data_IF_625599672379
#
_entry.id   IF_625599672379
#
_cell.length_a   1.000
_cell.length_b   1.000
_cell.length_c   1.000
_cell.angle_alpha   90.00
_cell.angle_beta   90.00
_cell.angle_gamma   90.00
#
_symmetry.space_group_name_H-M   'P 1'
#
loop_
_entity.id
_entity.type
_entity.pdbx_description
1 polymer ?
#
# COMPACT_ATOMS: atom_id res chain seq x y z
N UNK A 1 28.04 -11.73 -29.29
CA UNK A 1 27.34 -11.96 -28.25
C UNK A 1 27.29 -10.53 -27.45
N UNK A 2 26.98 -9.77 -27.30
CA UNK A 2 27.19 -8.23 -26.41
C UNK A 2 27.38 -8.82 -25.16
N UNK A 3 28.18 -8.26 -24.66
CA UNK A 3 29.03 -8.66 -23.18
C UNK A 3 28.27 -7.90 -22.40
N UNK A 4 27.18 -8.46 -21.54
CA UNK A 4 26.11 -8.31 -20.99
C UNK A 4 26.92 -7.50 -19.21
N UNK A 5 26.74 -6.48 -19.11
CA UNK A 5 27.43 -5.93 -18.29
C UNK A 5 26.72 -6.25 -17.04
N UNK A 6 27.80 -5.86 -15.43
CA UNK A 6 27.36 -6.99 -14.43
C UNK A 6 25.84 -6.38 -13.97
N UNK A 7 24.96 -7.60 -13.40
CA UNK A 7 23.60 -7.21 -13.43
C UNK A 7 23.45 -6.77 -11.83
N UNK A 8 22.99 -5.59 -12.04
CA UNK A 8 22.53 -4.57 -11.23
C UNK A 8 21.80 -4.81 -10.00
N UNK A 9 21.57 -5.65 -8.38
CA UNK A 9 20.67 -5.65 -7.75
C UNK A 9 19.47 -4.52 -8.01
N UNK A 10 19.63 -3.56 -7.46
CA UNK A 10 18.86 -2.36 -7.16
C UNK A 10 18.72 -1.87 -8.29
N UNK A 11 17.65 -1.54 -9.06
CA UNK A 11 17.55 -0.72 -10.03
C UNK A 11 16.60 0.65 -10.24
N UNK A 12 16.18 0.36 -8.87
CA UNK A 12 14.75 1.46 -8.78
C UNK A 12 13.46 0.30 -8.57
N UNK A 13 12.54 0.18 -8.07
CA UNK A 13 11.56 -0.35 -7.83
C UNK A 13 10.59 -0.12 -6.47
N UNK A 14 10.30 -1.15 -6.15
CA UNK A 14 8.97 -0.97 -5.22
C UNK A 14 7.34 -0.96 -6.05
N UNK A 15 6.47 -0.50 -5.59
CA UNK A 15 5.52 -0.04 -5.89
C UNK A 15 5.42 0.91 -7.26
N UNK A 16 6.05 1.57 -7.23
CA UNK A 16 6.19 2.05 -8.47
C UNK A 16 6.58 1.53 -10.01
N UNK A 17 7.24 0.73 -9.64
CA UNK A 17 7.26 -0.39 -10.75
C UNK A 17 5.75 -1.16 -11.31
N UNK A 18 4.42 -0.82 -10.36
CA UNK A 18 3.09 -1.49 -10.78
C UNK A 18 2.69 -0.44 -11.98
N UNK A 19 1.81 -1.49 -12.88
CA UNK A 19 1.28 -0.56 -13.74
C UNK A 19 0.21 0.19 -13.68
N UNK A 20 -0.01 1.42 -14.40
CA UNK A 20 -0.83 2.40 -14.00
C UNK A 20 -2.55 1.74 -14.06
N UNK A 21 -3.10 2.52 -12.55
CA UNK A 21 -4.75 1.43 -12.32
C UNK A 21 -5.42 1.96 -13.94
N UNK A 22 -5.48 2.88 -14.67
CA UNK A 22 -5.72 3.39 -16.27
C UNK A 22 -5.73 2.38 -17.04
N UNK A 23 -4.66 1.72 -17.12
CA UNK A 23 -4.47 0.62 -18.03
C UNK A 23 -4.65 -0.87 -17.96
N UNK A 24 -4.34 -1.08 -16.37
CA UNK A 24 -5.20 -2.74 -15.87
C UNK A 24 -6.58 -2.25 -16.09
N UNK A 25 -7.47 -1.50 -15.59
CA UNK A 25 -8.73 -1.57 -15.77
C UNK A 25 -9.02 -1.87 -17.17
N UNK A 26 -8.65 -0.87 -18.30
CA UNK A 26 -9.32 -0.89 -19.39
C UNK A 26 -8.76 -2.81 -20.22
N UNK A 27 -7.60 -3.33 -19.45
CA UNK A 27 -7.61 -4.54 -19.60
C UNK A 27 -8.50 -5.39 -19.27
N UNK A 28 -8.45 -5.74 -18.17
CA UNK A 28 -9.27 -6.31 -17.10
C UNK A 28 -11.04 -6.57 -17.30
N UNK A 29 -11.55 -5.15 -18.27
CA UNK A 29 -12.93 -4.70 -18.50
C UNK A 29 -12.73 -6.17 -19.83
N UNK A 30 -11.80 -6.37 -20.36
CA UNK A 30 -11.99 -7.17 -21.70
C UNK A 30 -12.10 -8.88 -21.35
N UNK A 31 -12.11 -9.10 -20.04
CA UNK A 31 -11.91 -10.22 -19.56
C UNK A 31 -13.32 -10.77 -19.92
N UNK A 32 -13.53 -12.24 -20.15
CA UNK A 32 -14.55 -13.11 -20.40
C UNK A 32 -15.40 -13.34 -18.72
N UNK A 33 -16.24 -13.11 -18.63
CA UNK A 33 -17.07 -12.91 -17.29
C UNK A 33 -17.81 -13.95 -17.18
N UNK A 34 -17.38 -14.74 -16.55
CA UNK A 34 -18.26 -16.13 -16.24
C UNK A 34 -19.45 -15.80 -15.14
N UNK A 35 -20.55 -16.37 -14.81
CA UNK A 35 -21.47 -16.38 -13.69
C UNK A 35 -20.93 -15.94 -12.27
N UNK A 36 -21.36 -15.16 -11.77
CA UNK A 36 -20.62 -14.56 -10.45
C UNK A 36 -21.24 -15.64 -9.13
N UNK A 37 -19.85 -16.40 -8.93
CA UNK A 37 -20.02 -16.99 -7.57
C UNK A 37 -20.59 -16.56 -6.94
N UNK A 38 -21.35 -16.84 -5.72
CA UNK A 38 -22.28 -16.08 -4.73
C UNK A 38 -21.57 -16.48 -3.59
N UNK A 39 -20.33 -17.30 -3.83
CA UNK A 39 -19.21 -17.41 -2.29
C UNK A 39 -17.94 -15.98 -2.72
N UNK A 40 -17.85 -15.85 -3.87
CA UNK A 40 -16.58 -14.72 -3.81
C UNK A 40 -17.58 -13.73 -3.67
N UNK A 41 -16.78 -12.95 -2.64
CA UNK A 41 -17.24 -11.70 -1.57
C UNK A 41 -16.75 -10.68 -1.98
N UNK A 42 -15.21 -10.60 -2.22
CA UNK A 42 -14.56 -9.53 -3.40
C UNK A 42 -13.88 -9.87 -4.22
N UNK A 43 -14.20 -9.43 -5.37
CA UNK A 43 -13.49 -9.89 -6.56
C UNK A 43 -12.51 -8.90 -7.30
N UNK A 44 -12.22 -8.87 -8.61
CA UNK A 44 -11.26 -7.53 -9.25
C UNK A 44 -12.27 -6.44 -9.45
N UNK A 45 -13.64 -6.91 -9.59
CA UNK A 45 -14.75 -6.36 -9.97
C UNK A 45 -14.85 -4.65 -8.69
N UNK A 46 -14.14 -4.91 -7.62
CA UNK A 46 -14.22 -3.88 -6.45
C UNK A 46 -13.59 -2.81 -6.66
N UNK A 47 -12.21 -3.88 -7.10
CA UNK A 47 -11.12 -3.02 -7.24
C UNK A 47 -10.30 -2.90 -5.24
N UNK A 48 -10.75 -3.66 -5.01
CA UNK A 48 -10.19 -4.30 -3.30
C UNK A 48 -8.80 -4.84 -3.47
N UNK A 49 -8.55 -4.61 -2.36
CA UNK A 49 -6.70 -4.83 -1.69
C UNK A 49 -6.53 -6.44 -1.84
N UNK A 50 -7.58 -6.80 -1.72
CA UNK A 50 -7.50 -8.50 -2.33
C UNK A 50 -9.06 -8.97 -2.01
N UNK A 51 -8.66 -10.27 -3.21
CA UNK A 51 -10.04 -11.44 -2.84
C UNK A 51 -10.34 -12.27 -2.36
N UNK A 52 -12.00 -12.07 -1.67
CA UNK A 52 -12.42 -12.99 -0.28
C UNK A 52 -13.16 -13.79 -0.95
N UNK A 53 -13.51 -14.93 -0.48
CA UNK A 53 -14.42 -15.97 -0.82
C UNK A 53 -14.76 -16.78 0.39
N UNK A 54 -15.69 -16.90 0.74
CA UNK A 54 -16.21 -17.64 1.46
C UNK A 54 -16.55 -18.92 1.89
N UNK A 55 -15.63 -19.53 2.94
CA UNK A 55 -15.82 -21.28 3.18
C UNK A 55 -17.19 -21.77 4.09
N UNK A 56 -17.21 -21.40 4.83
CA UNK A 56 -18.36 -20.98 5.71
C UNK A 56 -19.30 -19.77 6.08
N UNK A 57 -20.25 -19.63 6.76
CA UNK A 57 -20.34 -18.81 7.40
C UNK A 57 -20.01 -17.81 7.89
N UNK A 58 -19.37 -18.72 8.81
CA UNK A 58 -18.25 -17.53 9.87
C UNK A 58 -16.75 -17.47 9.06
N UNK A 59 -16.55 -18.02 8.17
CA UNK A 59 -14.89 -18.08 7.45
C UNK A 59 -14.59 -17.65 6.03
N UNK A 60 -13.92 -17.09 5.58
CA UNK A 60 -13.61 -16.31 4.29
C UNK A 60 -12.33 -16.57 4.13
N UNK A 61 -11.51 -16.96 2.84
CA UNK A 61 -9.78 -16.95 2.55
C UNK A 61 -9.80 -15.72 2.05
N UNK A 62 -8.84 -14.72 2.64
CA UNK A 62 -8.19 -13.70 1.67
C UNK A 62 -7.36 -14.06 0.89
N UNK A 63 -6.80 -13.84 -0.18
CA UNK A 63 -5.90 -14.43 -0.92
C UNK A 63 -5.61 -13.19 -1.78
N UNK A 64 -4.06 -12.83 -1.82
CA UNK A 64 -3.10 -11.55 -2.29
C UNK A 64 -2.18 -12.15 -3.38
N UNK A 65 -1.46 -11.43 -4.17
CA UNK A 65 -0.05 -11.64 -4.65
C UNK A 65 0.26 -10.03 -4.92
N UNK A 66 1.63 -9.64 -4.32
CA UNK A 66 2.59 -8.78 -4.70
C UNK A 66 3.81 -9.19 -4.89
N UNK A 67 4.37 -8.49 -5.80
CA UNK A 67 5.94 -8.47 -5.86
C UNK A 67 6.23 -7.37 -6.55
N UNK A 68 7.65 -7.37 -6.93
CA UNK A 68 8.46 -5.75 -7.42
C UNK A 68 9.96 -6.11 -7.22
N UNK A 69 10.31 -5.31 -8.15
CA UNK A 69 12.01 -5.46 -8.51
C UNK A 69 12.48 -4.36 -6.81
N UNK A 70 13.43 -4.92 -6.34
CA UNK A 70 14.18 -4.17 -5.30
C UNK A 70 14.32 -2.34 -5.50
N UNK A 71 13.87 -1.58 -4.06
CA UNK A 71 13.80 -0.28 -4.03
C UNK A 71 15.32 0.44 -3.49
N UNK A 72 15.60 -0.76 -2.63
CA UNK A 72 17.31 -0.79 -1.48
C UNK A 72 17.89 -1.60 -2.19
N UNK A 73 19.02 -1.25 -1.57
CA UNK A 73 20.28 -1.74 -2.23
C UNK A 73 20.65 -3.03 -1.31
N UNK A 74 20.35 -2.90 0.40
CA UNK A 74 20.60 -4.44 1.03
C UNK A 74 19.37 -5.10 0.78
N UNK A 75 19.88 -6.45 0.62
CA UNK A 75 19.08 -8.12 0.15
C UNK A 75 18.21 -8.35 1.32
N UNK A 76 18.45 -8.06 2.06
CA UNK A 76 17.79 -8.94 3.71
C UNK A 76 16.64 -7.35 3.90
N UNK A 77 17.25 -6.48 3.53
CA UNK A 77 15.86 -5.07 4.01
C UNK A 77 15.19 -4.76 2.68
N UNK A 78 15.58 -5.43 1.63
CA UNK A 78 14.04 -5.78 0.62
C UNK A 78 13.25 -6.94 1.06
N UNK A 79 13.86 -7.72 1.11
CA UNK A 79 13.05 -9.08 1.92
C UNK A 79 12.12 -8.65 2.91
N UNK A 80 12.82 -8.03 3.58
CA UNK A 80 11.65 -7.17 5.04
C UNK A 80 10.82 -6.21 4.57
N UNK A 81 11.10 -5.74 3.28
CA UNK A 81 9.71 -4.50 2.54
C UNK A 81 9.45 -4.90 1.73
N UNK A 82 9.15 -5.89 1.14
CA UNK A 82 8.32 -6.81 0.02
C UNK A 82 7.47 -7.79 0.57
N UNK A 83 7.81 -8.75 1.99
CA UNK A 83 6.83 -8.98 2.78
C UNK A 83 6.09 -8.40 3.45
N UNK A 84 5.94 -7.04 4.10
CA UNK A 84 5.28 -6.80 4.97
C UNK A 84 4.00 -5.76 3.66
N UNK A 85 4.53 -5.37 2.68
CA UNK A 85 3.87 -5.21 1.52
C UNK A 85 2.75 -5.82 1.26
N UNK A 86 3.46 -7.13 0.24
CA UNK A 86 1.96 -8.38 0.35
C UNK A 86 1.49 -8.75 1.77
N UNK A 87 2.00 -8.60 2.73
CA UNK A 87 0.84 -8.95 3.71
C UNK A 87 0.07 -8.08 4.70
N UNK A 88 -0.01 -6.75 3.88
CA UNK A 88 -0.56 -5.51 4.08
C UNK A 88 -2.41 -5.39 3.39
N UNK A 89 -2.46 -6.41 2.15
CA UNK A 89 -3.75 -6.18 2.06
C UNK A 89 -4.89 -7.34 2.72
N UNK A 90 -4.22 -8.04 3.32
CA UNK A 90 -4.68 -9.07 4.48
C UNK A 90 -4.76 -8.22 5.60
N UNK A 91 -4.41 -7.10 5.76
CA UNK A 91 -4.90 -6.28 7.27
C UNK A 91 -5.79 -5.29 6.84
N UNK A 92 -5.72 -4.75 5.74
CA UNK A 92 -7.00 -3.99 5.26
C UNK A 92 -8.01 -4.85 4.93
N UNK A 93 -8.35 -5.81 4.55
CA UNK A 93 -9.81 -7.07 4.38
C UNK A 93 -9.57 -7.36 6.01
N UNK A 94 -9.44 -6.34 7.30
CA UNK A 94 -9.79 -7.14 8.35
C UNK A 94 -9.51 -8.81 8.79
N UNK A 95 -8.92 -8.73 7.71
CA UNK A 95 -8.35 -10.72 8.17
C UNK A 95 -7.01 -10.80 8.57
N UNK A 96 -6.41 -12.28 9.43
CA UNK A 96 -5.40 -12.73 9.77
C UNK A 96 -4.86 -13.65 8.92
N UNK A 97 -3.10 -13.29 8.06
CA UNK A 97 -2.22 -14.12 7.86
C UNK A 97 -2.28 -15.55 8.39
N UNK A 98 -2.32 -16.21 7.37
CA UNK A 98 -2.24 -17.72 8.10
C UNK A 98 -0.90 -17.91 7.16
N UNK A 99 -0.60 -17.69 5.73
CA UNK A 99 0.05 -18.55 5.04
C UNK A 99 0.40 -17.86 4.24
N UNK A 100 1.91 -17.78 3.68
CA UNK A 100 2.74 -16.99 2.66
C UNK A 100 3.48 -18.48 1.79
N UNK A 101 3.46 -17.32 0.19
CA UNK A 101 3.95 -18.30 -0.37
C UNK A 101 5.18 -17.46 -1.22
N UNK A 102 6.44 -17.86 -1.29
CA UNK A 102 7.20 -16.85 -1.82
C UNK A 102 7.38 -17.23 -3.26
N UNK A 103 7.79 -15.64 -3.71
CA UNK A 103 7.42 -15.18 -5.59
C UNK A 103 8.87 -14.28 -5.79
N UNK A 104 9.17 -15.47 -6.41
CA UNK A 104 10.58 -15.15 -6.99
C UNK A 104 11.32 -15.32 -8.21
N UNK A 105 11.67 -14.17 -9.03
CA UNK A 105 12.52 -13.61 -10.20
C UNK A 105 13.69 -14.14 -9.98
N UNK A 106 15.04 -14.24 -10.46
CA UNK A 106 16.73 -14.16 -9.88
C UNK A 106 17.48 -14.51 -11.01
N UNK A 107 18.26 -13.84 -11.26
CA UNK A 107 19.22 -14.05 -12.15
C UNK A 107 19.97 -15.01 -11.49
N UNK A 108 20.01 -16.24 -12.57
CA UNK A 108 21.20 -17.18 -12.50
C UNK A 108 22.81 -17.14 -12.14
N UNK A 109 23.01 -15.83 -12.40
CA UNK A 109 24.31 -15.43 -12.23
C UNK A 109 24.63 -14.00 -11.55
N UNK A 110 23.62 -14.07 -10.49
CA UNK A 110 23.88 -13.37 -9.10
C UNK A 110 24.02 -14.54 -8.35
N UNK A 111 24.78 -13.99 -6.98
CA UNK A 111 25.36 -14.55 -6.19
C UNK A 111 24.01 -15.14 -5.35
N UNK A 112 23.80 -16.32 -4.98
CA UNK A 112 22.91 -17.18 -4.32
C UNK A 112 22.67 -16.96 -2.80
N UNK A 113 23.84 -16.13 -2.19
CA UNK A 113 23.69 -15.61 -1.13
C UNK A 113 22.49 -14.33 -0.96
N UNK A 114 22.59 -13.64 -2.16
CA UNK A 114 21.85 -12.39 -2.25
C UNK A 114 20.45 -13.05 -2.06
N UNK A 115 19.93 -14.22 -2.44
CA UNK A 115 18.75 -14.44 -2.83
C UNK A 115 18.35 -15.45 -1.21
N UNK A 116 19.16 -15.54 -0.91
CA UNK A 116 19.00 -16.54 0.74
C UNK A 116 18.27 -14.74 1.42
N UNK A 117 19.21 -14.15 1.55
CA UNK A 117 18.89 -12.52 2.24
C UNK A 117 17.44 -12.46 1.81
N UNK A 118 17.59 -12.17 0.92
CA UNK A 118 15.94 -11.90 0.73
C UNK A 118 14.83 -12.54 1.08
N UNK A 119 14.91 -13.83 1.33
CA UNK A 119 13.88 -14.84 1.91
C UNK A 119 13.88 -14.71 3.00
N UNK A 120 15.64 -14.58 3.98
CA UNK A 120 15.64 -14.65 5.05
C UNK A 120 14.71 -13.37 5.47
N UNK A 121 14.97 -12.19 4.80
CA UNK A 121 14.41 -10.78 5.33
C UNK A 121 13.04 -10.92 5.42
N UNK A 122 12.47 -11.62 4.12
CA UNK A 122 10.78 -12.06 3.64
C UNK A 122 10.57 -13.24 4.81
N UNK A 123 10.96 -14.18 4.93
CA UNK A 123 10.52 -15.27 5.76
C UNK A 123 10.58 -14.62 8.12
N UNK A 124 11.49 -13.82 7.99
CA UNK A 124 11.23 -13.05 9.55
C UNK A 124 9.78 -12.40 9.48
N UNK A 125 9.33 -11.39 8.57
CA UNK A 125 8.42 -10.96 8.36
C UNK A 125 7.15 -11.86 8.42
N UNK A 126 7.35 -13.02 8.05
CA UNK A 126 6.27 -13.54 7.84
C UNK A 126 5.95 -14.24 9.35
N UNK A 127 6.94 -14.36 9.86
CA UNK A 127 6.75 -15.23 11.12
C UNK A 127 6.30 -13.74 12.02
N UNK A 128 6.76 -12.68 12.34
CA UNK A 128 6.19 -11.96 12.79
C UNK A 128 4.73 -11.39 12.93
N UNK A 129 4.28 -11.57 11.25
CA UNK A 129 3.16 -11.53 11.31
C UNK A 129 1.98 -12.57 12.08
N UNK A 130 3.01 -13.77 12.25
CA UNK A 130 2.25 -15.00 12.97
C UNK A 130 1.98 -16.02 11.97
N UNK A 131 2.04 -15.40 10.53
CA UNK A 131 2.25 -16.76 9.56
C UNK A 131 3.12 -17.39 9.54
N UNK A 132 2.75 -18.46 8.52
CA UNK A 132 3.63 -19.64 8.26
C UNK A 132 4.19 -19.73 6.81
N UNK A 133 5.29 -19.11 6.43
CA UNK A 133 6.09 -19.75 4.94
C UNK A 133 5.95 -21.06 4.86
N UNK A 134 4.83 -21.27 3.67
CA UNK A 134 5.18 -22.29 3.67
C UNK A 134 5.49 -23.19 1.97
N UNK A 135 6.44 -22.51 1.48
CA UNK A 135 7.28 -22.90 0.02
C UNK A 135 7.06 -21.45 -0.62
N UNK A 136 6.86 -21.81 -2.15
CA UNK A 136 7.05 -20.56 -2.79
C UNK A 136 7.54 -21.66 -4.49
N UNK A 137 7.79 -20.28 -5.30
CA UNK A 137 7.96 -20.61 -6.78
C UNK A 137 9.42 -19.61 -7.16
N UNK A 138 10.70 -20.26 -7.44
CA UNK A 138 11.02 -19.39 -8.44
C UNK A 138 11.21 -19.87 -10.15
N UNK A 139 11.72 -18.54 -10.53
CA UNK A 139 12.44 -18.74 -11.78
C UNK A 139 12.91 -17.82 -12.26
N UNK A 140 13.99 -18.54 -13.33
CA UNK A 140 15.18 -17.69 -14.08
C UNK A 140 15.08 -16.38 -14.71
N UNK A 141 15.31 -15.11 -14.34
CA UNK A 141 15.08 -14.08 -14.67
C UNK A 141 15.79 -12.73 -15.33
N UNK A 142 15.94 -11.65 -16.14
CA UNK A 142 17.13 -11.17 -16.31
C UNK A 142 17.05 -9.96 -15.05
N UNK A 143 16.50 -9.78 -14.29
CA UNK A 143 16.57 -8.75 -13.09
C UNK A 143 15.59 -9.54 -11.48
N UNK A 144 16.14 -9.48 -10.64
CA UNK A 144 15.18 -9.44 -9.68
C UNK A 144 14.12 -8.76 -9.10
N UNK A 145 12.87 -9.83 -8.69
CA UNK A 145 11.97 -9.63 -8.33
C UNK A 145 11.40 -10.51 -7.26
N UNK A 146 11.12 -9.78 -5.99
CA UNK A 146 10.51 -10.81 -5.38
C UNK A 146 9.27 -9.99 -4.15
N UNK A 147 8.39 -11.44 -3.51
CA UNK A 147 6.97 -10.83 -2.93
C UNK A 147 6.78 -11.80 -2.67
N UNK A 148 5.54 -12.48 -2.13
CA UNK A 148 4.44 -13.11 -1.45
C UNK A 148 3.17 -13.59 -2.40
N UNK A 149 2.90 -14.62 -2.13
CA UNK A 149 1.46 -15.34 -2.29
C UNK A 149 0.92 -15.12 -0.69
N UNK A 150 -0.14 -14.32 -0.36
CA UNK A 150 -0.65 -14.59 0.85
C UNK A 150 -2.11 -15.05 1.36
N UNK A 151 -2.18 -15.49 2.05
CA UNK A 151 -3.32 -16.39 2.46
C UNK A 151 -3.57 -16.17 4.26
N UNK A 152 -4.74 -15.07 3.67
CA UNK A 152 -5.27 -14.79 5.15
C UNK A 152 -7.31 -15.70 5.67
N UNK A 153 -7.48 -15.18 6.87
CA UNK A 153 -8.55 -15.79 6.59
C UNK A 153 -9.43 -14.17 7.55
N UNK A 154 -10.81 -13.84 7.49
CA UNK A 154 -11.53 -13.11 7.57
C UNK A 154 -12.84 -13.74 8.31
N UNK A 155 -13.53 -13.18 9.05
CA UNK A 155 -14.97 -13.61 9.38
C UNK A 155 -15.70 -12.64 8.69
N UNK A 156 -16.59 -13.10 7.81
CA UNK A 156 -17.73 -13.05 6.65
C UNK A 156 -17.89 -11.19 7.09
N UNK A 157 -18.35 -11.25 8.41
CA UNK A 157 -19.75 -10.31 8.97
C UNK A 157 -18.45 -8.76 9.73
N UNK A 158 -17.22 -9.20 9.30
CA UNK A 158 -16.30 -8.23 10.06
C UNK A 158 -14.71 -7.74 8.58
N UNK A 159 -15.72 -8.69 7.48
CA UNK A 159 -14.63 -7.96 6.41
C UNK A 159 -14.77 -6.17 6.06
N UNK A 160 -14.12 -5.58 5.61
CA UNK A 160 -13.49 -4.00 6.10
C UNK A 160 -13.45 -4.14 4.29
N UNK A 161 -14.31 -4.02 3.17
CA UNK A 161 -14.24 -3.11 1.96
C UNK A 161 -14.03 -2.10 1.78
N UNK A 162 -13.10 -1.83 0.53
CA UNK A 162 -12.82 -0.43 0.75
C UNK A 162 -14.36 0.48 0.24
N UNK A 163 -14.89 0.45 -0.29
CA UNK A 163 -15.83 1.06 -0.91
C UNK A 163 -17.25 0.98 0.12
N UNK A 164 -17.30 0.75 1.33
CA UNK A 164 -18.20 0.65 2.44
C UNK A 164 -18.49 1.92 3.20
N UNK A 165 -17.17 2.74 2.77
CA UNK A 165 -17.61 3.93 3.79
C UNK A 165 -18.72 4.59 3.58
N UNK A 166 -18.93 5.45 4.94
CA UNK A 166 -20.53 6.02 5.00
C UNK A 166 -20.14 8.19 5.28
N UNK A 167 -21.52 8.83 4.57
CA UNK A 167 -20.97 10.08 5.18
C UNK A 167 -20.93 10.22 6.95
N UNK A 168 -19.96 11.08 7.28
CA UNK A 168 -19.64 11.25 8.31
C UNK A 168 -18.32 10.98 8.60
N UNK A 169 -18.25 9.44 8.07
CA UNK A 169 -16.99 9.26 8.92
C UNK A 169 -15.77 9.67 8.75
N UNK A 170 -14.50 9.48 9.06
CA UNK A 170 -13.59 10.39 9.31
C UNK A 170 -12.48 9.19 9.16
N UNK A 171 -11.60 10.28 7.79
CA UNK A 171 -10.80 9.02 7.32
C UNK A 171 -9.17 9.35 8.04
N UNK A 172 -8.85 7.39 8.72
CA UNK A 172 -7.60 8.23 9.16
C UNK A 172 -6.46 7.17 8.68
N UNK A 173 -5.38 8.10 8.84
CA UNK A 173 -4.23 7.25 7.84
C UNK A 173 -3.35 7.07 9.03
N UNK A 174 -2.59 5.68 8.92
CA UNK A 174 -1.79 4.89 9.73
C UNK A 174 -0.15 5.26 9.87
N UNK A 175 0.41 5.71 8.76
CA UNK A 175 1.82 5.82 8.27
C UNK A 175 2.29 7.13 7.77
N UNK A 176 3.07 7.68 7.95
CA UNK A 176 3.22 8.97 7.19
C UNK A 176 3.71 9.09 5.46
N UNK A 177 3.53 9.32 4.44
CA UNK A 177 3.93 9.43 2.96
C UNK A 177 5.17 10.22 2.95
N UNK A 178 5.42 9.87 1.77
CA UNK A 178 6.51 10.47 1.10
C UNK A 178 7.96 9.97 0.82
N UNK A 179 7.08 7.61 0.68
CA UNK A 179 8.68 6.66 0.45
C UNK A 179 9.02 6.98 -1.00
N UNK A 180 8.61 7.48 -2.01
CA UNK A 180 8.97 6.98 -3.41
C UNK A 180 9.74 8.38 -3.31
N UNK A 181 9.32 9.15 -3.04
CA UNK A 181 9.93 10.77 -2.90
C UNK A 181 11.45 10.42 -2.36
N UNK A 182 11.56 10.09 -1.46
CA UNK A 182 12.71 9.99 -0.49
C UNK A 182 13.85 8.66 -1.19
N UNK A 183 12.47 7.21 -1.65
CA UNK A 183 13.80 6.29 -2.38
C UNK A 183 14.96 7.14 -3.89
N UNK A 184 13.54 8.08 -4.64
CA UNK A 184 13.84 8.42 -5.64
C UNK A 184 15.09 9.39 -5.22
N UNK A 185 14.93 10.38 -4.02
CA UNK A 185 15.98 11.23 -3.80
C UNK A 185 17.06 10.47 -3.54
N UNK A 186 17.41 9.54 -3.05
CA UNK A 186 18.47 8.62 -2.07
C UNK A 186 19.30 7.45 -3.24
N UNK A 187 17.95 7.55 -4.37
CA UNK A 187 19.20 7.34 -5.81
C UNK A 187 20.05 8.57 -6.62
N UNK A 188 19.56 9.59 -6.40
CA UNK A 188 20.35 10.49 -6.62
C UNK A 188 21.41 11.22 -6.11
N UNK A 189 21.72 10.17 -4.64
CA UNK A 189 22.20 11.19 -3.52
C UNK A 189 21.99 12.61 -3.00
N UNK A 190 20.68 12.44 -3.20
CA UNK A 190 20.35 13.88 -2.45
C UNK A 190 19.34 13.55 -0.74
N UNK A 191 19.08 12.21 -0.68
CA UNK A 191 18.49 12.07 0.71
C UNK A 191 19.85 11.89 1.54
N UNK A 192 19.43 12.58 2.66
CA UNK A 192 20.13 12.39 4.22
C UNK A 192 20.09 10.58 4.71
N UNK A 193 21.04 9.95 5.07
CA UNK A 193 21.25 8.76 5.31
C UNK A 193 19.60 8.60 6.42
N UNK A 194 20.05 9.53 7.43
CA UNK A 194 18.41 9.39 8.39
C UNK A 194 16.84 9.54 7.80
N UNK A 195 16.87 9.78 6.57
CA UNK A 195 15.80 10.05 6.02
C UNK A 195 15.72 8.71 5.23
N UNK A 196 16.47 7.89 4.58
CA UNK A 196 16.39 6.69 4.06
C UNK A 196 15.96 5.77 5.56
N UNK A 197 16.10 6.19 6.19
CA UNK A 197 16.42 5.04 7.42
C UNK A 197 14.91 5.25 7.97
N UNK A 198 14.43 6.41 8.35
CA UNK A 198 13.15 6.47 8.46
C UNK A 198 12.04 5.83 7.25
N UNK A 199 12.75 5.88 6.10
CA UNK A 199 11.61 5.43 5.14
C UNK A 199 11.57 4.09 5.33
N UNK A 200 12.91 3.34 5.65
CA UNK A 200 13.02 2.19 5.32
C UNK A 200 12.18 1.67 7.08
N UNK A 201 12.17 2.02 7.91
CA UNK A 201 11.65 1.84 9.21
C UNK A 201 10.17 1.80 9.01
N UNK A 202 9.40 2.62 7.69
CA UNK A 202 8.03 2.58 7.47
C UNK A 202 7.55 1.37 6.63
N UNK A 203 8.50 0.97 6.26
CA UNK A 203 8.07 0.13 4.65
C UNK A 203 8.63 -1.41 5.42
N UNK A 204 9.40 -1.81 6.69
CA UNK A 204 9.09 -2.69 7.22
C UNK A 204 8.71 -2.57 8.14
N UNK A 205 7.76 -1.58 8.78
CA UNK A 205 6.52 -1.72 9.86
C UNK A 205 5.66 -2.50 8.96
N UNK A 206 5.38 -3.35 10.27
CA UNK A 206 3.58 -4.74 9.89
C UNK A 206 2.48 -3.21 10.04
N UNK A 207 1.64 -3.25 9.13
CA UNK A 207 0.44 -3.10 9.37
C UNK A 207 -0.50 -4.10 10.28
N UNK A 208 -0.45 -4.83 10.41
CA UNK A 208 -1.04 -5.95 11.63
C UNK A 208 -1.35 -4.96 13.21
N UNK A 209 -0.51 -4.12 13.57
CA UNK A 209 -0.46 -3.76 14.66
C UNK A 209 -1.88 -2.79 14.48
N UNK A 210 -1.92 -1.73 13.72
CA UNK A 210 -2.70 -0.85 13.21
C UNK A 210 -4.34 -1.83 12.91
N UNK A 211 -4.03 -3.21 12.66
CA UNK A 211 -5.28 -3.32 12.30
C UNK A 211 -6.12 -4.02 13.51
N UNK A 212 -5.27 -5.02 14.23
CA UNK A 212 -5.51 -5.54 15.37
C UNK A 212 -6.01 -4.75 16.27
N UNK A 213 -5.49 -2.92 16.42
CA UNK A 213 -6.28 -2.37 16.89
C UNK A 213 -7.78 -1.46 16.69
N UNK A 214 -7.43 -1.54 15.06
CA UNK A 214 -8.90 -1.05 14.54
C UNK A 214 -9.81 -1.97 15.12
N UNK A 215 -9.86 -2.83 15.00
CA UNK A 215 -10.92 -3.97 15.37
C UNK A 215 -11.59 -4.08 16.31
N UNK A 216 -11.61 -3.29 17.46
CA UNK A 216 -12.01 -3.12 18.92
C UNK A 216 -13.27 -2.01 18.28
N UNK A 217 -12.95 -0.86 16.99
CA UNK A 217 -13.78 0.67 16.77
C UNK A 217 -14.47 -0.15 15.46
N UNK A 218 -15.10 1.12 15.45
CA UNK A 218 -16.16 1.32 14.31
C UNK A 218 -15.97 1.46 13.15
N UNK A 219 -15.45 0.88 12.05
CA UNK A 219 -14.45 0.97 10.94
C UNK A 219 -15.13 0.41 9.92
N UNK A 220 -15.97 1.20 9.28
CA UNK A 220 -16.71 0.91 8.07
C UNK A 220 -16.25 0.51 6.69
N UNK A 221 -14.67 1.01 6.31
CA UNK A 221 -14.01 0.47 5.15
C UNK A 221 -12.31 0.79 5.54
N UNK A 222 -11.50 0.20 4.94
CA UNK A 222 -10.13 0.03 4.96
C UNK A 222 -9.65 -0.25 3.43
N UNK A 223 -8.24 0.56 3.39
CA UNK A 223 -7.30 -0.33 1.80
C UNK A 223 -6.06 0.33 2.90
N UNK A 224 -5.22 -0.48 2.31
CA UNK A 224 -4.11 0.43 2.13
C UNK A 224 -3.02 0.86 1.52
N UNK A 225 -2.48 1.84 1.71
CA UNK A 225 -1.81 3.21 0.87
C UNK A 225 -0.61 2.54 0.06
N UNK A 226 -0.60 2.09 -1.19
CA UNK A 226 0.08 1.45 -2.06
C UNK A 226 0.87 2.24 -3.20
N UNK A 227 0.87 1.75 -4.64
CA UNK A 227 1.48 2.08 -5.62
C UNK A 227 0.70 2.85 -6.28
N UNK A 228 -1.05 3.37 -6.09
CA UNK A 228 -1.50 4.21 -6.58
C UNK A 228 -1.92 5.34 -5.54
N UNK A 229 -0.69 5.42 -4.94
CA UNK A 229 -0.84 6.90 -4.06
C UNK A 229 -1.61 6.94 -3.00
N UNK A 230 -1.72 8.07 -1.76
CA UNK A 230 -2.98 8.47 -1.02
C UNK A 230 -4.06 8.70 -1.72
N UNK A 231 -3.80 9.24 -2.43
CA UNK A 231 -4.99 10.22 -3.26
C UNK A 231 -6.15 9.12 -4.21
N UNK A 232 -5.18 8.16 -5.19
CA UNK A 232 -5.57 7.19 -5.31
C UNK A 232 -6.00 6.11 -5.06
N UNK A 233 -6.01 5.57 -3.96
CA UNK A 233 -6.46 4.52 -3.43
C UNK A 233 -7.90 5.37 -2.51
N UNK A 234 -7.73 6.64 -2.16
CA UNK A 234 -8.87 7.65 -1.46
C UNK A 234 -9.84 7.55 -2.38
N UNK A 235 -9.92 7.89 -4.24
CA UNK A 235 -10.48 7.68 -4.99
C UNK A 235 -11.42 6.34 -5.52
N UNK A 236 -10.62 5.34 -5.00
CA UNK A 236 -11.25 4.05 -5.14
C UNK A 236 -12.11 3.84 -3.97
N UNK A 237 -12.03 4.16 -2.30
CA UNK A 237 -12.28 4.17 -1.38
C UNK A 237 -14.03 5.17 -1.64
N UNK A 238 -13.56 6.58 -2.53
CA UNK A 238 -15.09 6.80 -3.01
C UNK A 238 -15.85 6.00 -3.64
N UNK A 239 -15.60 5.49 -4.27
CA UNK A 239 -16.52 4.26 -5.15
C UNK A 239 -17.53 5.65 -6.10
N UNK A 240 -17.15 6.27 -6.32
CA UNK A 240 -18.16 7.24 -7.54
C UNK A 240 -19.49 7.37 -6.71
N UNK A 241 -19.42 7.42 -5.27
CA UNK A 241 -20.82 6.83 -4.42
C UNK A 241 -20.39 8.30 -3.52
N UNK A 242 -19.46 8.74 -3.09
CA UNK A 242 -18.85 9.48 -2.16
C UNK A 242 -18.01 10.19 -2.66
N UNK A 243 -17.88 12.01 -1.75
CA UNK A 243 -17.20 12.69 -1.48
C UNK A 243 -16.14 12.51 -0.57
N UNK A 244 -14.81 13.16 -0.18
CA UNK A 244 -14.10 13.65 0.84
C UNK A 244 -13.34 15.18 0.80
N UNK A 245 -13.00 15.13 2.59
CA UNK A 245 -12.44 16.99 2.49
C UNK A 245 -11.15 16.06 3.38
N UNK A 246 -10.20 16.67 2.70
CA UNK A 246 -8.79 16.18 3.59
C UNK A 246 -8.43 17.45 4.11
N UNK A 247 -8.27 17.25 4.71
CA UNK A 247 -6.84 18.39 5.84
C UNK A 247 -5.17 17.95 5.32
N UNK A 248 -4.80 18.85 4.18
CA UNK A 248 -3.31 18.09 3.70
C UNK A 248 -2.57 18.90 4.63
N UNK A 249 -2.63 19.21 5.98
CA UNK A 249 -1.80 19.85 7.02
C UNK A 249 -1.59 18.76 8.19
N UNK A 250 -3.07 17.95 8.52
CA UNK A 250 -3.25 17.02 9.03
C UNK A 250 -1.90 15.88 8.78
N UNK A 251 -2.27 15.23 7.21
CA UNK A 251 -1.39 14.43 6.66
C UNK A 251 0.23 14.32 7.74
N UNK A 252 0.51 13.21 8.20
CA UNK A 252 1.73 12.80 8.21
C UNK A 252 2.50 12.28 7.10
N UNK A 253 3.61 13.54 6.82
CA UNK A 253 5.04 13.08 6.10
C UNK A 253 6.14 12.80 6.23
N UNK A 254 6.73 11.85 5.97
CA UNK A 254 8.15 11.46 6.29
C UNK A 254 9.63 12.60 6.26
N UNK A 255 10.81 12.38 7.03
CA UNK A 255 10.68 13.55 6.70
C UNK A 255 12.09 13.53 5.46
N UNK A 256 12.72 14.56 5.00
CA UNK A 256 12.94 14.51 3.80
C UNK A 256 11.78 14.61 2.49
N UNK A 257 10.69 14.48 2.50
CA UNK A 257 9.47 14.09 1.30
C UNK A 257 9.30 15.50 1.06
N UNK A 258 9.64 16.30 1.66
CA UNK A 258 8.64 17.35 1.54
C UNK A 258 10.44 18.51 0.63
N UNK A 259 10.86 18.69 0.93
CA UNK A 259 12.51 18.67 0.47
C UNK A 259 12.56 18.04 -1.11
N UNK A 260 12.30 16.55 -1.23
CA UNK A 260 12.59 15.71 -2.09
C UNK A 260 11.47 16.52 -3.61
N UNK A 261 10.19 16.57 -2.90
CA UNK A 261 8.72 17.11 -4.01
C UNK A 261 9.40 18.58 -3.86
N UNK A 262 9.46 19.60 -3.29
CA UNK A 262 10.16 20.95 -3.65
C UNK A 262 11.07 20.97 -4.69
N UNK A 263 12.45 19.95 -4.37
CA UNK A 263 13.04 19.76 -5.53
C UNK A 263 13.03 19.25 -6.94
N UNK A 264 11.72 18.64 -6.99
CA UNK A 264 11.02 18.61 -8.43
C UNK A 264 11.78 16.69 -8.38
N UNK A 265 12.37 15.80 -7.26
CA UNK A 265 12.59 14.55 -7.48
C UNK A 265 11.19 13.61 -7.51
N UNK A 266 10.43 13.81 -8.09
CA UNK A 266 9.21 12.60 -8.26
C UNK A 266 9.41 11.38 -8.72
N UNK A 267 8.72 10.63 -8.12
CA UNK A 267 8.78 9.77 -9.29
C UNK A 267 7.57 9.59 -10.41
N UNK A 268 8.00 8.62 -11.75
CA UNK A 268 7.18 8.53 -12.77
C UNK A 268 5.76 7.85 -12.42
N UNK A 269 5.84 7.14 -11.80
CA UNK A 269 4.72 6.75 -11.07
C UNK A 269 3.77 7.86 -10.33
N UNK A 270 4.24 8.78 -9.20
CA UNK A 270 3.63 9.81 -8.71
C UNK A 270 3.23 10.71 -10.05
N UNK A 271 3.73 10.99 -11.26
CA UNK A 271 3.09 11.52 -11.99
C UNK A 271 2.17 10.65 -13.37
N UNK A 272 1.93 9.50 -13.24
CA UNK A 272 0.64 8.49 -13.37
C UNK A 272 -0.03 8.71 -12.68
N UNK A 273 -0.14 8.24 -11.56
CA UNK A 273 -1.07 8.52 -10.49
C UNK A 273 -2.32 9.97 -10.45
N UNK A 274 -1.31 10.86 -10.65
CA UNK A 274 -1.76 12.40 -10.71
C UNK A 274 -2.30 12.50 -12.27
N UNK A 275 -2.02 12.14 -13.01
CA UNK A 275 -2.72 12.21 -14.63
C UNK A 275 -3.90 11.34 -14.31
N UNK A 276 -4.21 10.62 -13.70
CA UNK A 276 -5.61 9.78 -13.45
C UNK A 276 -6.48 9.61 -12.83
N UNK A 277 -6.13 10.30 -11.22
CA UNK A 277 -6.20 10.52 -10.25
C UNK A 277 -6.94 11.93 -10.19
N UNK A 278 -6.18 13.05 -10.84
CA UNK A 278 -5.85 14.30 -10.67
C UNK A 278 -7.17 15.31 -10.68
N UNK A 279 -8.35 14.52 -12.54
CA UNK A 279 -9.26 14.84 -12.05
C UNK A 279 -10.66 15.09 -11.93
N UNK A 280 -10.21 14.25 -10.41
CA UNK A 280 -11.13 14.30 -9.17
C UNK A 280 -11.00 14.59 -8.48
N UNK A 281 -9.56 15.43 -8.11
CA UNK A 281 -9.00 16.45 -7.10
C UNK A 281 -9.34 17.80 -7.27
N UNK A 282 -9.54 18.86 -6.17
CA UNK A 282 -9.66 20.29 -6.10
C UNK A 282 -8.69 20.46 -5.07
N UNK A 283 -7.20 21.21 -5.05
CA UNK A 283 -6.45 21.56 -4.54
C UNK A 283 -7.09 23.02 -4.11
N UNK A 284 -7.14 23.24 -2.67
CA UNK A 284 -7.59 24.42 -2.10
C UNK A 284 -6.02 25.02 -1.05
N UNK A 285 -5.54 26.15 -1.29
CA UNK A 285 -4.44 26.75 -0.96
C UNK A 285 -3.28 25.83 -0.41
N UNK A 286 -3.17 24.39 -1.19
CA UNK A 286 -2.20 23.56 -0.88
C UNK A 286 -0.86 24.25 -1.73
N UNK A 287 0.08 23.79 -0.94
CA UNK A 287 1.46 24.05 -1.46
C UNK A 287 2.08 22.92 -2.98
N UNK A 288 2.63 23.27 -3.22
CA UNK A 288 2.86 22.48 -4.62
C UNK A 288 3.61 21.10 -3.93
N UNK A 289 4.55 21.47 -3.49
CA UNK A 289 5.40 19.70 -2.94
C UNK A 289 4.11 18.92 -2.10
N UNK A 290 3.12 19.47 -1.46
CA UNK A 290 1.94 18.94 -0.58
C UNK A 290 1.75 17.93 -1.47
N UNK A 291 1.31 18.70 -2.87
CA UNK A 291 0.38 17.79 -3.73
C UNK A 291 1.01 16.59 -4.12
N UNK A 292 2.56 16.42 -4.66
CA UNK A 292 3.55 15.78 -5.24
C UNK A 292 3.34 14.52 -4.45
N UNK A 293 3.37 15.15 -2.61
CA UNK A 293 3.43 14.08 -1.95
C UNK A 293 2.11 13.09 -1.69
N UNK A 294 0.88 14.10 -1.90
CA UNK A 294 -0.61 13.01 -2.01
C UNK A 294 -0.44 12.18 -3.21
N UNK A 295 0.32 12.42 -4.11
CA UNK A 295 0.51 11.62 -5.37
C UNK A 295 1.40 10.84 -5.22
N UNK A 296 2.30 11.01 -4.29
CA UNK A 296 3.86 9.84 -4.32
C UNK A 296 2.95 8.53 -3.89
N UNK A 297 3.84 7.60 -4.61
CA UNK A 297 3.54 5.79 -4.63
C UNK A 297 4.05 5.66 -3.27
N UNK A 298 3.71 4.61 -2.43
CA UNK A 298 4.01 4.63 -0.96
C UNK A 298 4.52 2.75 -1.25
N UNK A 299 5.47 2.34 -1.05
CA UNK A 299 5.59 0.64 -0.61
C UNK A 299 5.52 0.32 0.88
N UNK A 300 4.84 -0.46 1.08
CA UNK A 300 4.45 -1.18 2.30
C UNK A 300 4.38 0.58 3.05
N UNK A 301 2.89 1.00 2.46
CA UNK A 301 2.38 2.54 3.22
C UNK A 301 1.39 1.91 4.33
N UNK A 302 0.89 2.58 4.89
CA UNK A 302 0.08 2.48 6.26
C UNK A 302 -1.31 2.11 5.50
N UNK A 303 -2.37 1.86 6.46
CA UNK A 303 -3.69 1.78 6.18
C UNK A 303 -4.27 3.04 6.51
N UNK A 304 -5.65 3.13 5.59
CA UNK A 304 -6.28 4.76 5.73
C UNK A 304 -7.64 3.71 6.04
N UNK A 305 -8.25 4.27 7.28
CA UNK A 305 -9.31 4.11 7.46
C UNK A 305 -10.69 4.87 7.52
N UNK A 306 -12.05 4.42 7.30
CA UNK A 306 -13.29 5.49 7.15
C UNK A 306 -13.67 5.08 8.62
N UNK A 307 -13.51 5.68 10.02
CA UNK A 307 -14.16 5.76 11.12
C UNK A 307 -15.09 6.18 11.50
N UNK A 308 -16.24 5.53 12.39
CA UNK A 308 -17.34 6.01 12.69
C UNK A 308 -16.69 7.29 13.55
N UNK A 309 -17.90 8.50 13.37
CA UNK A 309 -17.29 9.61 14.05
C UNK A 309 -16.55 9.96 15.80
N UNK A 310 -17.66 9.07 16.27
CA UNK A 310 -16.81 8.97 18.09
C UNK A 310 -16.22 8.22 18.11
N UNK A 311 -15.35 7.21 17.31
CA UNK A 311 -14.49 6.26 17.79
C UNK A 311 -12.98 6.49 17.52
N UNK A 312 -13.24 7.77 15.96
CA UNK A 312 -12.04 8.17 15.45
C UNK A 312 -11.49 9.18 16.69
N UNK A 313 -11.30 9.66 17.13
CA UNK A 313 -10.16 10.56 18.17
C UNK A 313 -9.70 9.49 19.41
N UNK A 314 -10.23 8.14 19.44
CA UNK A 314 -10.11 7.27 20.40
C UNK A 314 -8.83 6.14 19.86
N UNK A 315 -9.59 6.10 18.78
CA UNK A 315 -8.76 5.10 18.17
C UNK A 315 -7.20 5.84 17.27
N UNK A 316 -7.25 7.23 16.46
CA UNK A 316 -5.90 7.89 16.63
C UNK A 316 -5.19 8.00 17.76
N UNK A 317 -5.59 7.97 19.58
CA UNK A 317 -4.64 8.05 20.33
C UNK A 317 -4.22 6.65 20.41
N UNK A 318 -4.99 5.91 20.60
CA UNK A 318 -4.76 4.17 20.82
C UNK A 318 -3.52 4.01 19.78
N UNK A 319 -3.42 4.45 18.60
CA UNK A 319 -2.85 4.00 17.24
C UNK A 319 -1.54 4.73 17.59
N UNK A 320 -1.57 6.26 17.98
CA UNK A 320 -0.46 6.87 18.59
C UNK A 320 0.43 6.24 19.98
N UNK A 321 -0.36 5.72 20.86
CA UNK A 321 -0.18 5.10 21.91
C UNK A 321 0.76 3.84 21.52
N UNK A 322 0.60 3.37 20.64
CA UNK A 322 1.11 2.22 19.93
C UNK A 322 2.59 2.60 19.27
N UNK A 323 2.94 4.00 18.97
CA UNK A 323 3.81 4.33 18.50
C UNK A 323 3.65 4.71 16.82
N UNK A 324 2.73 4.44 16.60
CA UNK A 324 2.38 4.74 15.03
C UNK A 324 2.08 5.82 14.53
N UNK A 325 2.18 6.74 13.69
CA UNK A 325 2.17 8.70 12.91
C UNK A 325 0.72 8.69 12.61
N UNK A 326 -0.28 7.36 13.07
CA UNK A 326 -1.54 7.92 12.65
C UNK A 326 -2.30 9.32 12.89
N UNK A 327 -2.91 9.33 11.70
CA UNK A 327 -3.86 11.22 12.05
C UNK A 327 -4.97 10.75 11.31
N UNK A 328 -5.77 11.18 11.88
CA UNK A 328 -7.51 11.84 11.03
C UNK A 328 -7.06 13.09 10.10
N UNK A 329 -7.09 12.82 9.02
CA UNK A 329 -6.33 13.87 7.86
C UNK A 329 -7.95 14.03 6.94
N UNK A 330 -9.17 13.76 7.07
CA UNK A 330 -10.42 13.99 6.36
C UNK A 330 -11.94 13.28 6.79
N UNK A 331 -12.50 14.04 6.05
CA UNK A 331 -14.28 13.25 6.21
C UNK A 331 -14.73 12.86 5.07
N UNK A 332 -15.52 11.86 5.52
CA UNK A 332 -16.06 11.85 4.17
C UNK A 332 -17.89 12.30 3.93
N UNK A 333 -17.96 12.86 2.95
CA UNK A 333 -19.35 13.41 2.54
C UNK A 333 -20.45 12.68 1.36
N UNK A 334 -21.43 13.25 1.55
CA UNK A 334 -22.11 12.93 0.46
C UNK A 334 -22.03 13.67 -0.95
N UNK A 335 -21.55 12.59 -2.02
CA UNK A 335 -21.20 13.15 -3.32
C UNK A 335 -21.55 14.11 -3.76
N UNK A 336 -20.34 15.22 -4.18
CA UNK A 336 -20.19 16.42 -4.62
C UNK A 336 -19.26 16.21 -5.79
N UNK A 337 -19.16 17.16 -6.23
CA UNK A 337 -18.04 17.28 -7.94
C UNK A 337 -17.07 18.76 -7.17
N UNK A 338 -15.91 18.77 -7.48
CA UNK A 338 -14.72 17.24 -7.24
C UNK A 338 -15.38 16.63 -6.41
N UNK A 339 -14.67 15.24 -6.46
CA UNK A 339 -14.77 14.13 -5.29
C UNK A 339 -14.06 14.18 -4.49
N UNK A 340 -13.08 14.66 -4.67
CA UNK A 340 -11.92 14.73 -3.48
C UNK A 340 -11.59 16.62 -3.55
N UNK A 341 -11.77 17.25 -2.41
CA UNK A 341 -11.37 18.37 -2.12
C UNK A 341 -10.25 18.24 -0.96
N UNK A 342 -8.76 19.15 -1.55
CA UNK A 342 -7.87 19.27 -0.27
C UNK A 342 -7.85 20.72 0.11
N UNK A 343 -7.67 20.83 1.20
CA UNK A 343 -7.30 21.98 2.13
C UNK A 343 -6.36 21.60 2.54
N UNK A 344 -4.88 23.10 3.00
CA UNK A 344 -4.18 23.11 3.86
C UNK A 344 -4.33 24.17 4.64
N UNK A 345 -5.41 24.40 5.45
CA UNK A 345 -5.33 25.43 6.56
C UNK A 345 -4.78 25.00 8.29
#
# INVERSE_FOLDING_TARGET
MAEQGPIVFCTGGGCTAKLGAGVLSRILEKLPRGEKDPDLLVGYDSRDDAAVYRITEDIALVQTVDFFPPMVDDPYTFGQIAAPNALSDVYAMGGEVKTALNLVCFPESMDLNVLGEILRGGAEKVAEAGGTLAGGHSIADTGVKYGLSVTGLVDPHRLTANDTGRPGDKLLLTKALGVGLICTANRVGEAAPEQMEAAVRSMTTLNKTAAEIARRYEVHAATDVTGFSFLGHLHEMMGEKLSCVIDAHAVPVLPGAWEAADACLYTAAGQRNRNHTGPFVRFEKVPFPMEEILFDPQTSGGLLFAVAPQDAAALEAELQAAGLPAKVVGTIGEKQTPEITVTYE
#
